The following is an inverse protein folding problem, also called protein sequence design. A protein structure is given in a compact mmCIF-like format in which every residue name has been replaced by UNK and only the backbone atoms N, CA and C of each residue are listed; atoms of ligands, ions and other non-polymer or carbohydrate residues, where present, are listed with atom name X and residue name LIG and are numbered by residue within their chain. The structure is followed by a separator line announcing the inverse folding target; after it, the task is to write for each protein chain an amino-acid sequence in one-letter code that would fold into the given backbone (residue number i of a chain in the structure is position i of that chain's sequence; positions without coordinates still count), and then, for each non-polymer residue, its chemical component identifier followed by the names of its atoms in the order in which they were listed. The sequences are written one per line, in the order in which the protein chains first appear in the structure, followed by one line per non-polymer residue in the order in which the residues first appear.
data_IF_883934154613
#
_entry.id   IF_883934154613
#
_cell.length_a   1.000
_cell.length_b   1.000
_cell.length_c   1.000
_cell.angle_alpha   90.00
_cell.angle_beta   90.00
_cell.angle_gamma   90.00
#
_symmetry.space_group_name_H-M   'P 1'
#
loop_
_entity.id
_entity.type
_entity.pdbx_description
1 polymer ?
#
# COMPACT_ATOMS: atom_id res chain seq x y z
N UNK A 1 12.44 16.95 -58.97
CA UNK A 1 13.67 17.65 -58.57
C UNK A 1 13.28 17.87 -57.47
N UNK A 2 13.88 18.74 -56.57
CA UNK A 2 13.67 19.51 -55.23
C UNK A 2 13.25 19.92 -54.02
N UNK A 3 12.73 17.91 -53.70
CA UNK A 3 12.23 17.70 -52.42
C UNK A 3 12.88 16.93 -51.21
N UNK A 4 13.91 16.07 -52.16
CA UNK A 4 14.97 14.54 -51.81
C UNK A 4 15.77 15.01 -51.11
N UNK A 5 16.14 16.13 -50.39
CA UNK A 5 17.21 16.43 -49.90
C UNK A 5 16.93 17.02 -48.34
N UNK A 6 16.01 16.05 -47.50
CA UNK A 6 16.35 16.60 -46.11
C UNK A 6 15.36 15.60 -45.52
N UNK A 7 15.99 14.09 -45.68
CA UNK A 7 16.26 12.51 -44.91
C UNK A 7 17.34 13.44 -43.97
N UNK A 8 17.23 12.54 -42.99
CA UNK A 8 18.35 12.73 -41.70
C UNK A 8 18.32 13.75 -40.63
N UNK A 9 17.92 13.96 -39.49
CA UNK A 9 17.76 13.62 -38.45
C UNK A 9 16.74 13.83 -37.57
N UNK A 10 16.09 13.20 -36.97
CA UNK A 10 15.49 13.28 -35.61
C UNK A 10 15.03 11.70 -35.35
N UNK A 11 16.04 10.50 -35.54
CA UNK A 11 15.67 9.61 -34.92
C UNK A 11 16.11 9.96 -33.02
N UNK A 12 14.81 10.34 -33.04
CA UNK A 12 14.56 10.60 -31.26
C UNK A 12 14.31 9.15 -30.62
N UNK A 13 15.80 8.70 -30.49
CA UNK A 13 15.64 7.76 -29.32
C UNK A 13 15.28 8.09 -28.28
N UNK A 14 14.12 7.55 -28.31
CA UNK A 14 12.94 7.14 -27.26
C UNK A 14 13.88 5.94 -26.90
N UNK A 15 14.76 5.84 -26.28
CA UNK A 15 14.68 5.01 -24.87
C UNK A 15 14.17 4.50 -24.29
N UNK A 16 13.40 4.67 -24.45
CA UNK A 16 12.35 3.67 -23.52
C UNK A 16 13.73 2.59 -22.78
N UNK A 17 14.03 3.59 -21.84
CA UNK A 17 14.60 2.38 -20.80
C UNK A 17 13.65 1.63 -20.46
N UNK A 18 12.94 0.71 -20.96
CA UNK A 18 12.81 -0.75 -20.17
C UNK A 18 13.53 -0.81 -18.79
N UNK A 19 13.22 0.13 -17.70
CA UNK A 19 13.79 -0.11 -16.80
C UNK A 19 13.82 -1.76 -16.63
N UNK A 20 15.18 -2.60 -16.78
CA UNK A 20 15.45 -3.65 -16.19
C UNK A 20 15.05 -3.39 -14.52
N UNK A 21 13.98 -3.39 -14.22
CA UNK A 21 13.22 -3.58 -13.24
C UNK A 21 14.10 -3.69 -11.68
N UNK A 22 14.81 -3.02 -11.22
CA UNK A 22 15.75 -3.07 -10.32
C UNK A 22 15.17 -3.87 -9.22
N UNK A 23 16.38 -5.12 -8.65
CA UNK A 23 16.14 -6.06 -7.69
C UNK A 23 15.80 -5.38 -6.57
N UNK A 24 16.14 -4.10 -5.73
CA UNK A 24 15.31 -2.95 -5.00
C UNK A 24 13.15 -2.67 -4.86
N UNK A 25 13.21 -2.40 -6.16
CA UNK A 25 12.18 -2.37 -6.81
C UNK A 25 10.72 -3.41 -7.04
N UNK A 26 12.21 -4.24 -7.03
CA UNK A 26 11.02 -5.57 -7.54
C UNK A 26 10.60 -6.22 -5.57
N UNK A 27 11.52 -6.05 -4.96
CA UNK A 27 11.22 -6.19 -2.98
C UNK A 27 10.22 -5.19 -3.33
N UNK A 28 10.34 -4.17 -3.62
CA UNK A 28 9.41 -2.75 -3.09
C UNK A 28 8.33 -2.91 -3.33
N UNK A 29 8.38 -3.42 -4.69
CA UNK A 29 6.85 -3.85 -4.94
C UNK A 29 5.80 -5.26 -4.21
N UNK A 30 7.08 -6.06 -4.14
CA UNK A 30 6.45 -7.22 -3.12
C UNK A 30 5.76 -6.95 -2.11
N UNK A 31 6.45 -6.54 -1.05
CA UNK A 31 6.14 -5.49 0.03
C UNK A 31 4.95 -4.59 0.83
N UNK A 32 4.84 -3.88 -0.83
CA UNK A 32 3.83 -3.07 -1.12
C UNK A 32 2.66 -3.58 -1.65
N UNK A 33 2.40 -4.55 -2.39
CA UNK A 33 1.52 -5.47 -2.47
C UNK A 33 1.17 -6.56 -1.37
N UNK A 34 2.27 -6.89 -0.21
CA UNK A 34 1.89 -7.76 1.10
C UNK A 34 1.55 -6.76 1.66
N UNK A 35 2.08 -5.65 1.59
CA UNK A 35 1.13 -4.46 2.90
C UNK A 35 -0.79 -3.98 2.52
N UNK A 36 -1.17 -3.47 1.04
CA UNK A 36 -1.82 -3.14 0.67
C UNK A 36 -2.86 -4.52 0.66
N UNK A 37 -2.95 -5.78 0.53
CA UNK A 37 -3.64 -7.16 0.10
C UNK A 37 -3.97 -7.13 1.66
N UNK A 38 -3.03 -7.10 2.93
CA UNK A 38 -3.04 -7.25 4.04
C UNK A 38 -4.32 -6.67 4.67
N UNK A 39 -4.26 -5.14 4.24
CA UNK A 39 -5.17 -4.17 4.99
C UNK A 39 -6.68 -4.61 3.81
N UNK A 40 -6.76 -5.00 2.90
CA UNK A 40 -7.93 -5.26 2.18
C UNK A 40 -8.50 -6.32 2.55
N UNK A 41 -7.83 -7.08 3.01
CA UNK A 41 -8.54 -8.53 3.57
C UNK A 41 -8.97 -8.12 5.36
N UNK A 42 -8.01 -7.60 6.04
CA UNK A 42 -8.43 -7.11 7.19
C UNK A 42 -10.05 -6.20 7.20
N UNK A 43 -10.15 -5.39 6.27
CA UNK A 43 -10.99 -4.46 6.27
C UNK A 43 -12.31 -4.88 5.16
N UNK A 44 -12.45 -5.84 4.66
CA UNK A 44 -13.22 -6.53 3.59
C UNK A 44 -13.43 -8.04 5.23
N UNK A 45 -12.89 -8.41 6.08
CA UNK A 45 -13.24 -9.31 7.15
C UNK A 45 -14.64 -8.94 7.99
N UNK A 46 -14.43 -10.21 8.86
CA UNK A 46 -15.84 -10.00 9.92
C UNK A 46 -15.25 -8.65 10.85
N UNK A 47 -16.43 -7.89 11.50
CA UNK A 47 -15.81 -6.97 12.10
C UNK A 47 -15.94 -7.35 13.92
N UNK A 48 -16.64 -8.38 14.07
CA UNK A 48 -16.62 -8.91 15.44
C UNK A 48 -15.18 -9.59 15.77
N UNK A 49 -14.70 -10.85 14.45
CA UNK A 49 -13.53 -11.41 14.28
C UNK A 49 -12.44 -10.37 14.67
N UNK A 50 -12.76 -9.15 13.59
CA UNK A 50 -11.49 -7.61 14.13
C UNK A 50 -11.52 -7.32 15.52
N UNK A 51 -12.65 -7.01 16.28
CA UNK A 51 -12.40 -6.68 17.57
C UNK A 51 -12.20 -7.68 18.46
N UNK A 52 -12.15 -8.97 18.34
CA UNK A 52 -11.74 -10.15 19.02
C UNK A 52 -10.26 -10.32 18.99
N UNK A 53 -10.13 -9.93 17.60
CA UNK A 53 -8.09 -10.11 17.30
C UNK A 53 -7.57 -9.01 17.04
N UNK A 54 -8.03 -7.58 17.72
CA UNK A 54 -7.58 -6.33 17.23
C UNK A 54 -5.80 -6.38 17.60
N UNK A 55 -5.08 -7.17 18.65
CA UNK A 55 -3.94 -6.79 18.79
C UNK A 55 -3.26 -7.94 17.66
N UNK A 56 -3.65 -8.73 17.40
CA UNK A 56 -3.00 -9.52 16.38
C UNK A 56 -3.06 -8.60 14.78
N UNK A 57 -4.25 -8.16 14.88
CA UNK A 57 -4.21 -7.23 13.50
C UNK A 57 -2.64 -6.24 13.37
N UNK A 58 -2.92 -5.37 14.64
CA UNK A 58 -2.02 -4.11 14.89
C UNK A 58 -0.80 -4.58 15.01
N UNK A 59 -0.76 -6.01 15.19
CA UNK A 59 0.77 -6.34 15.45
C UNK A 59 0.87 -6.67 13.86
N UNK A 60 0.17 -7.51 12.89
CA UNK A 60 0.63 -7.55 11.71
C UNK A 60 0.87 -6.86 10.98
N UNK A 61 -0.15 -5.30 11.40
CA UNK A 61 0.39 -4.52 10.26
C UNK A 61 1.55 -3.54 10.67
N UNK A 62 2.02 -3.22 11.60
CA UNK A 62 3.45 -2.87 12.35
C UNK A 62 4.45 -3.45 11.61
N UNK A 63 4.47 -4.90 11.70
CA UNK A 63 5.13 -6.06 11.07
C UNK A 63 5.65 -5.50 9.63
N UNK A 64 3.99 -5.56 8.56
CA UNK A 64 3.97 -5.35 7.19
C UNK A 64 4.75 -3.61 7.04
N UNK A 65 4.66 -2.93 7.68
CA UNK A 65 4.79 -1.32 7.95
C UNK A 65 6.35 -1.01 7.86
N UNK A 66 6.61 -1.94 8.89
CA UNK A 66 8.09 -2.24 9.39
C UNK A 66 8.78 -2.86 8.19
N UNK A 67 8.71 -3.74 7.56
CA UNK A 67 8.94 -4.47 6.02
C UNK A 67 9.03 -3.32 4.76
N UNK A 68 7.83 -2.87 4.53
CA UNK A 68 7.76 -1.69 3.91
C UNK A 68 8.47 -0.55 4.09
N UNK A 69 8.93 -0.29 4.73
CA UNK A 69 9.53 1.40 4.64
C UNK A 69 11.32 1.04 4.72
N UNK A 70 11.35 -0.36 5.37
CA UNK A 70 13.02 -1.08 5.11
C UNK A 70 12.98 -1.27 3.55
N UNK A 71 12.19 -1.97 2.51
CA UNK A 71 12.62 -2.12 1.13
C UNK A 71 12.14 -0.77 0.20
N UNK A 72 11.90 0.48 1.06
CA UNK A 72 11.23 1.83 0.16
C UNK A 72 12.25 2.64 0.57
N UNK A 73 13.04 2.44 1.80
CA UNK A 73 14.24 3.26 1.72
C UNK A 73 15.28 3.11 1.21
N UNK A 74 15.25 2.02 0.76
CA UNK A 74 16.53 1.76 -0.53
C UNK A 74 16.25 1.99 -2.19
N UNK A 75 14.92 2.56 -2.18
CA UNK A 75 14.92 3.33 -3.45
C UNK A 75 15.36 4.84 -3.84
N UNK A 76 16.04 4.84 -4.78
CA UNK A 76 16.29 6.52 -5.10
C UNK A 76 15.01 7.22 -5.36
N UNK A 77 14.20 6.42 -5.80
CA UNK A 77 12.81 7.30 -6.17
C UNK A 77 11.73 6.44 -5.95
N UNK A 78 10.78 6.71 -4.93
CA UNK A 78 9.88 5.99 -4.37
C UNK A 78 8.63 6.17 -4.49
N UNK A 79 8.43 7.35 -5.32
CA UNK A 79 7.43 8.28 -5.61
C UNK A 79 6.04 7.26 -6.07
N UNK A 80 6.16 6.42 -7.18
CA UNK A 80 5.57 5.29 -7.62
C UNK A 80 4.74 4.42 -6.60
N UNK A 81 5.61 4.33 -5.38
CA UNK A 81 5.09 3.41 -3.88
C UNK A 81 4.06 4.46 -3.01
N UNK A 82 4.50 5.67 -2.98
CA UNK A 82 3.92 6.57 -1.89
C UNK A 82 2.35 6.49 -2.18
N UNK A 83 2.06 6.57 -3.79
CA UNK A 83 0.54 7.09 -3.73
C UNK A 83 -0.53 5.80 -3.03
N UNK A 84 0.58 4.25 -3.36
CA UNK A 84 -0.64 3.24 -2.95
C UNK A 84 -0.50 2.97 -1.12
N UNK A 85 0.76 3.21 -1.01
CA UNK A 85 1.09 3.34 0.57
C UNK A 85 0.19 4.35 1.37
N UNK A 86 0.26 5.39 1.24
CA UNK A 86 -0.58 6.74 1.73
C UNK A 86 -2.06 6.17 1.74
N UNK A 87 -2.32 5.47 0.42
CA UNK A 87 -4.10 5.49 0.35
C UNK A 87 -4.42 3.77 1.28
N UNK A 88 -3.31 2.86 1.27
CA UNK A 88 -3.35 2.17 2.31
C UNK A 88 -3.27 2.22 3.47
N UNK A 89 -2.61 2.98 4.15
CA UNK A 89 -2.50 3.53 5.49
C UNK A 89 -3.97 4.34 5.77
N UNK A 90 -4.40 5.19 4.94
CA UNK A 90 -5.93 6.12 5.13
C UNK A 90 -6.64 4.76 5.66
N UNK A 91 -6.48 3.84 4.88
CA UNK A 91 -7.62 2.74 4.98
C UNK A 91 -7.74 2.11 5.91
N UNK A 92 -6.51 1.24 6.37
CA UNK A 92 -6.50 0.97 7.66
C UNK A 92 -6.41 1.58 9.08
N UNK A 93 -6.23 3.16 8.78
CA UNK A 93 -6.72 3.56 9.90
C UNK A 93 -8.22 4.17 10.38
N UNK A 94 -8.97 4.19 8.86
CA UNK A 94 -10.08 4.40 8.87
C UNK A 94 -10.89 3.20 9.44
N UNK A 95 -10.46 1.86 8.98
CA UNK A 95 -10.96 0.45 9.67
C UNK A 95 -10.87 0.54 11.01
N UNK A 96 -9.51 1.10 11.78
CA UNK A 96 -9.14 0.96 12.87
C UNK A 96 -10.29 1.75 13.64
N UNK A 97 -10.36 3.10 13.64
CA UNK A 97 -11.67 3.93 14.22
C UNK A 97 -12.70 3.14 13.93
N UNK A 98 -13.54 2.67 12.64
CA UNK A 98 -14.43 1.84 13.19
C UNK A 98 -14.44 0.83 13.91
N UNK A 99 -13.83 0.09 14.15
CA UNK A 99 -13.29 -1.36 15.07
C UNK A 99 -13.48 -0.48 16.62
N UNK A 100 -12.99 0.41 16.74
CA UNK A 100 -12.82 1.30 18.10
C UNK A 100 -14.56 1.27 18.45
N UNK A 101 -14.86 2.49 17.48
CA UNK A 101 -16.22 2.68 17.53
C UNK A 101 -17.45 2.00 17.74
N UNK A 102 -17.22 0.61 16.75
CA UNK A 102 -18.30 -0.43 17.21
C UNK A 102 -17.79 -1.05 18.86
N UNK A 103 -16.79 -1.15 19.00
CA UNK A 103 -16.03 -2.03 20.42
C UNK A 103 -16.68 -1.14 21.35
N UNK A 104 -16.57 0.08 21.37
CA UNK A 104 -17.22 1.26 22.45
C UNK A 104 -18.86 1.37 22.42
N UNK A 105 -19.51 0.90 21.59
CA UNK A 105 -20.90 1.11 21.41
C UNK A 105 -21.08 -0.42 21.92
N UNK A 106 -20.80 -1.44 21.34
CA UNK A 106 -20.79 -3.21 22.13
C UNK A 106 -20.62 -2.85 23.90
N UNK A 107 -19.80 -2.33 24.08
CA UNK A 107 -19.55 -2.49 25.96
C UNK A 107 -20.21 -1.62 26.65
N UNK A 108 -20.69 0.00 25.89
CA UNK A 108 -21.72 0.77 26.45
C UNK A 108 -23.40 -0.22 26.64
N UNK A 109 -23.40 -0.93 25.24
CA UNK A 109 -25.19 -1.72 25.13
C UNK A 109 -25.00 -2.89 26.79
N UNK A 110 -23.93 -3.69 26.74
CA UNK A 110 -23.52 -4.79 27.36
C UNK A 110 -23.69 -3.75 28.79
N UNK A 111 -23.30 -2.75 29.09
CA UNK A 111 -23.37 -1.62 30.39
C UNK A 111 -25.02 -1.48 30.99
N UNK A 112 -25.63 -1.08 29.60
CA UNK A 112 -27.00 -0.96 30.07
C UNK A 112 -27.91 -2.01 30.22
N UNK A 113 -27.84 -3.34 29.72
CA UNK A 113 -28.34 -4.67 30.20
C UNK A 113 -28.38 -5.18 31.80
N UNK A 114 -27.05 -4.22 32.74
CA UNK A 114 -26.61 -5.05 33.81
C UNK A 114 -27.17 -4.18 34.97
#
# INVERSE_FOLDING_TARGET
MKYLKLQLLLLLVLITLISCKSENELKAQKVTKDYVSFIDSVRKGDNDHAIANWSAIAREYDMKLIKLNLEIDKLEDNTIFDKKINAATAQYESFRNKIFEKKLSLEKEQESIL
#
